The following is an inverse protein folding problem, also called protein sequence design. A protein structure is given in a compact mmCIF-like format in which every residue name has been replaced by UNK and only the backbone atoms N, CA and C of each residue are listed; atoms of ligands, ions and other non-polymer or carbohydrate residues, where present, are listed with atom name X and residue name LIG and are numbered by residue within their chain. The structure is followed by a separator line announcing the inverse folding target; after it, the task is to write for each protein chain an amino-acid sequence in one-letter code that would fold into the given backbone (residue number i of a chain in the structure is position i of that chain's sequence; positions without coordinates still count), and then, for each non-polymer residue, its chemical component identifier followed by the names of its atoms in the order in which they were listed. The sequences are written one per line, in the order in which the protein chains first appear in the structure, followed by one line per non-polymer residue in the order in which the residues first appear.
data_IF_483742039588
#
_entry.id   IF_483742039588
#
_cell.length_a   1.000
_cell.length_b   1.000
_cell.length_c   1.000
_cell.angle_alpha   90.00
_cell.angle_beta   90.00
_cell.angle_gamma   90.00
#
_symmetry.space_group_name_H-M   'P 1'
#
loop_
_entity.id
_entity.type
_entity.pdbx_description
1 polymer ?
#
# COMPACT_ATOMS: atom_id res chain seq x y z
N UNK A 1 -39.74 6.79 10.82
CA UNK A 1 -38.13 6.82 11.04
C UNK A 1 -37.11 6.05 11.82
N UNK A 2 -37.23 5.78 13.11
CA UNK A 2 -37.26 5.07 14.03
C UNK A 2 -36.80 3.83 13.14
N UNK A 3 -37.26 2.89 13.02
CA UNK A 3 -36.88 1.05 12.27
C UNK A 3 -36.33 1.39 11.36
N UNK A 4 -36.62 2.27 9.91
CA UNK A 4 -35.38 2.22 9.53
C UNK A 4 -33.78 2.48 9.71
N UNK A 5 -33.66 3.34 10.15
CA UNK A 5 -32.47 3.42 11.46
C UNK A 5 -32.06 2.36 11.91
N UNK A 6 -33.23 1.64 12.92
CA UNK A 6 -32.47 0.48 13.43
C UNK A 6 -31.94 -0.66 12.69
N UNK A 7 -32.99 -1.35 10.69
CA UNK A 7 -32.34 -1.85 10.13
C UNK A 7 -30.97 -1.38 9.45
N UNK A 8 -31.26 -0.54 8.90
CA UNK A 8 -29.91 -0.17 8.30
C UNK A 8 -28.24 -0.62 9.49
N UNK A 9 -28.55 0.49 10.68
CA UNK A 9 -27.19 0.28 11.77
C UNK A 9 -27.12 -1.61 12.25
N UNK A 10 -28.58 -1.98 11.99
CA UNK A 10 -28.24 -3.80 12.25
C UNK A 10 -27.29 -3.99 11.09
N UNK A 11 -28.00 -4.25 9.84
CA UNK A 11 -27.35 -4.38 8.51
C UNK A 11 -25.63 -4.10 8.23
N UNK A 12 -24.93 -2.84 8.81
CA UNK A 12 -24.01 -2.17 8.88
C UNK A 12 -23.15 -3.02 9.85
N UNK A 13 -23.95 -3.19 10.98
CA UNK A 13 -23.11 -3.79 11.88
C UNK A 13 -22.75 -5.83 12.30
N UNK A 14 -23.74 -5.86 11.06
CA UNK A 14 -23.82 -7.36 10.81
C UNK A 14 -22.49 -8.14 9.40
N UNK A 15 -22.60 -7.19 8.51
CA UNK A 15 -22.35 -6.95 7.38
C UNK A 15 -20.98 -5.78 6.79
N UNK A 16 -20.90 -4.81 7.66
CA UNK A 16 -19.84 -4.05 7.36
C UNK A 16 -18.75 -4.38 8.31
N UNK A 17 -18.84 -4.40 9.57
CA UNK A 17 -18.23 -4.09 11.00
C UNK A 17 -17.12 -5.07 10.54
N UNK A 18 -17.64 -6.74 10.41
CA UNK A 18 -16.53 -7.75 10.38
C UNK A 18 -15.65 -8.04 9.02
N UNK A 19 -15.68 -6.91 7.94
CA UNK A 19 -15.33 -7.29 6.57
C UNK A 19 -13.80 -5.75 7.17
N UNK A 20 -14.24 -4.95 7.88
CA UNK A 20 -13.45 -3.52 8.24
C UNK A 20 -12.03 -4.10 9.35
N UNK A 21 -13.19 -4.84 10.47
CA UNK A 21 -12.39 -5.29 11.05
C UNK A 21 -11.00 -6.13 10.93
N UNK A 22 -11.10 -7.32 9.78
CA UNK A 22 -10.29 -7.78 9.16
C UNK A 22 -9.29 -7.12 8.43
N UNK A 23 -9.83 -6.21 7.53
CA UNK A 23 -9.18 -5.42 6.41
C UNK A 23 -8.43 -4.15 8.04
N UNK A 24 -8.59 -3.53 8.84
CA UNK A 24 -7.85 -3.40 10.13
C UNK A 24 -6.80 -4.30 10.87
N UNK A 25 -6.97 -5.24 11.10
CA UNK A 25 -6.09 -6.35 11.25
C UNK A 25 -4.50 -6.25 10.35
N UNK A 26 -4.87 -6.19 8.98
CA UNK A 26 -3.76 -6.10 7.58
C UNK A 26 -3.43 -5.02 7.97
N UNK A 27 -4.19 -4.04 7.93
CA UNK A 27 -3.70 -2.68 7.70
C UNK A 27 -2.63 -2.42 9.04
N UNK A 28 -2.61 -2.79 9.96
CA UNK A 28 -2.61 -2.85 10.94
C UNK A 28 -0.84 -3.29 10.92
N UNK A 29 -0.85 -4.12 10.59
CA UNK A 29 0.63 -4.93 10.15
C UNK A 29 1.73 -4.93 8.59
N UNK A 30 0.75 -4.50 7.97
CA UNK A 30 1.36 -4.14 6.48
C UNK A 30 1.84 -2.21 6.17
N UNK A 31 0.46 -1.95 6.70
CA UNK A 31 0.76 -0.32 6.55
C UNK A 31 1.01 0.30 8.03
N UNK A 32 1.68 -0.07 8.87
CA UNK A 32 2.25 0.24 9.57
C UNK A 32 3.43 0.94 9.25
N UNK A 33 4.43 2.37 9.83
CA UNK A 33 5.46 2.75 9.15
C UNK A 33 6.83 2.05 9.85
N UNK A 34 7.72 1.45 9.19
CA UNK A 34 8.46 1.13 9.43
C UNK A 34 8.88 1.38 11.17
N UNK A 35 9.78 0.46 11.68
CA UNK A 35 10.49 0.73 13.29
C UNK A 35 11.89 1.34 12.60
N UNK A 36 12.35 2.17 13.22
CA UNK A 36 13.90 2.67 13.44
C UNK A 36 14.87 0.91 13.24
N UNK A 37 14.65 0.43 13.97
CA UNK A 37 15.17 -0.82 13.83
C UNK A 37 15.38 -1.68 12.45
N UNK A 38 14.30 -1.49 11.30
CA UNK A 38 14.48 -2.54 10.09
C UNK A 38 14.89 -1.15 8.74
N UNK A 39 15.63 -0.07 9.33
CA UNK A 39 16.48 0.79 8.89
C UNK A 39 17.27 0.05 7.85
N UNK A 40 18.18 -0.45 9.01
CA UNK A 40 19.67 -1.15 8.11
C UNK A 40 19.51 -2.44 7.65
N UNK A 41 18.41 -2.92 7.45
CA UNK A 41 17.88 -4.17 6.64
C UNK A 41 17.34 -3.53 5.27
N UNK A 42 16.53 -2.48 5.38
CA UNK A 42 16.08 -1.65 3.92
C UNK A 42 17.61 -1.33 3.34
N UNK A 43 18.48 -0.33 3.57
CA UNK A 43 19.52 -0.03 3.19
C UNK A 43 20.55 -1.24 2.89
N UNK A 44 20.32 -2.44 3.52
CA UNK A 44 21.53 -3.79 2.97
C UNK A 44 20.35 -4.02 2.13
N UNK A 45 18.88 -4.01 1.84
CA UNK A 45 18.60 -4.40 0.27
C UNK A 45 18.74 -3.86 -1.06
N UNK A 46 19.13 -2.24 -0.26
CA UNK A 46 18.87 -1.44 -1.51
C UNK A 46 20.03 -1.40 -2.00
N UNK A 47 21.40 -1.52 -1.02
CA UNK A 47 22.56 -2.06 -1.39
C UNK A 47 22.52 -3.14 -2.41
N UNK A 48 22.23 -4.14 -1.95
CA UNK A 48 22.14 -5.21 -2.89
C UNK A 48 21.43 -5.42 -4.52
N UNK A 49 20.11 -4.64 -4.64
CA UNK A 49 19.60 -4.13 -5.87
C UNK A 49 20.49 -3.39 -6.20
N UNK A 50 21.20 -1.81 -5.97
CA UNK A 50 22.27 -1.68 -6.54
C UNK A 50 23.25 -2.44 -7.56
N UNK A 51 23.60 -3.40 -6.33
CA UNK A 51 24.69 -4.18 -7.04
C UNK A 51 24.55 -5.03 -8.08
N UNK A 52 23.10 -5.76 -7.81
CA UNK A 52 22.48 -6.34 -9.10
C UNK A 52 22.45 -5.83 -10.23
N UNK A 53 21.73 -4.37 -9.98
CA UNK A 53 21.95 -3.61 -11.54
C UNK A 53 23.06 -3.38 -12.19
N UNK A 54 24.05 -3.40 -11.06
CA UNK A 54 25.68 -3.38 -11.85
C UNK A 54 26.15 -4.18 -12.10
N UNK A 55 26.53 -5.44 -11.65
CA UNK A 55 26.66 -6.76 -12.15
C UNK A 55 25.81 -7.42 -13.46
N UNK A 56 24.66 -6.91 -13.96
CA UNK A 56 23.90 -7.19 -15.18
C UNK A 56 23.12 -8.48 -14.81
N UNK A 57 22.78 -9.12 -13.48
CA UNK A 57 21.99 -9.40 -12.77
C UNK A 57 20.68 -10.04 -13.48
N UNK A 58 19.85 -8.63 -13.75
CA UNK A 58 18.61 -8.66 -14.01
C UNK A 58 18.28 -9.00 -15.29
N UNK A 59 19.43 -9.33 -16.31
CA UNK A 59 19.07 -10.38 -17.03
C UNK A 59 18.77 -11.89 -16.70
N UNK A 60 19.31 -11.89 -15.73
CA UNK A 60 18.74 -13.67 -15.23
C UNK A 60 17.21 -13.79 -14.65
N UNK A 61 16.63 -12.59 -14.56
CA UNK A 61 15.62 -13.01 -13.64
C UNK A 61 14.24 -13.33 -14.75
N UNK A 62 13.33 -14.23 -13.99
CA UNK A 62 12.20 -14.88 -14.93
C UNK A 62 10.94 -13.66 -15.42
N UNK A 63 10.80 -14.11 -16.48
CA UNK A 63 9.53 -13.01 -16.81
C UNK A 63 8.26 -12.68 -15.61
N UNK A 64 8.20 -14.15 -14.82
CA UNK A 64 7.13 -14.14 -13.41
C UNK A 64 7.63 -13.08 -12.77
N UNK A 65 8.70 -13.00 -12.36
CA UNK A 65 9.45 -12.56 -11.73
C UNK A 65 9.55 -11.03 -11.86
N UNK A 66 9.90 -10.68 -12.89
CA UNK A 66 9.79 -9.29 -13.77
C UNK A 66 8.63 -8.17 -13.79
N UNK A 67 7.75 -9.07 -13.72
CA UNK A 67 6.24 -9.03 -13.52
C UNK A 67 5.72 -8.61 -12.70
N UNK A 68 6.07 -9.53 -11.40
CA UNK A 68 5.49 -9.03 -10.08
C UNK A 68 6.55 -7.73 -9.66
N UNK A 69 7.86 -8.03 -9.08
CA UNK A 69 8.44 -6.68 -8.98
C UNK A 69 7.81 -5.85 -9.96
N UNK A 70 7.84 -5.45 -11.40
CA UNK A 70 7.16 -4.23 -11.97
C UNK A 70 5.53 -4.11 -10.89
N UNK A 71 4.78 -4.58 -10.80
CA UNK A 71 3.44 -4.47 -10.30
C UNK A 71 3.56 -3.79 -8.61
N UNK A 72 4.64 -4.33 -8.13
CA UNK A 72 5.42 -3.80 -6.96
C UNK A 72 6.02 -2.07 -7.22
N UNK A 73 6.41 -2.12 -7.82
CA UNK A 73 7.25 -0.77 -8.18
C UNK A 73 6.04 0.37 -8.91
N UNK A 74 5.18 -0.18 -9.49
CA UNK A 74 3.98 0.68 -9.59
C UNK A 74 3.02 0.97 -8.74
N UNK A 75 2.70 -0.11 -7.86
CA UNK A 75 2.07 0.17 -6.51
C UNK A 75 2.73 1.13 -5.72
N UNK A 76 3.94 1.49 -5.47
CA UNK A 76 4.71 2.44 -4.75
C UNK A 76 4.69 4.21 -5.16
N UNK A 77 4.73 3.62 -6.77
CA UNK A 77 4.39 4.92 -7.25
C UNK A 77 3.02 5.41 -7.54
N UNK A 78 2.30 4.41 -7.29
CA UNK A 78 0.70 4.95 -6.93
C UNK A 78 0.57 5.62 -5.65
N UNK A 79 1.09 5.18 -4.37
CA UNK A 79 1.46 5.86 -3.39
C UNK A 79 2.08 7.15 -3.27
N UNK A 80 3.26 7.30 -4.00
CA UNK A 80 3.51 8.60 -4.44
C UNK A 80 2.32 10.07 -4.72
N UNK A 81 1.49 9.33 -6.09
CA UNK A 81 0.20 10.14 -5.98
C UNK A 81 -1.05 10.15 -4.90
N UNK A 82 -0.93 9.40 -4.33
CA UNK A 82 -2.36 9.34 -3.20
C UNK A 82 -1.57 10.39 -2.06
N UNK A 83 0.07 10.29 -1.92
CA UNK A 83 0.65 11.48 -1.16
C UNK A 83 0.31 12.69 -1.59
N UNK A 84 0.11 13.10 -2.79
CA UNK A 84 -0.03 14.62 -3.98
C UNK A 84 -1.27 14.62 -3.49
N UNK A 85 -2.19 14.07 -3.39
CA UNK A 85 -3.36 14.26 -3.14
C UNK A 85 -3.99 14.86 -1.86
N UNK A 86 -3.46 14.01 -1.08
CA UNK A 86 -3.51 14.64 0.22
C UNK A 86 -2.66 16.12 0.50
N UNK A 87 -1.61 15.83 0.00
CA UNK A 87 -0.93 17.55 -0.44
C UNK A 87 -1.62 18.77 -1.05
N UNK A 88 -2.32 18.42 -2.20
CA UNK A 88 -3.41 19.28 -2.70
C UNK A 88 -4.80 19.51 -2.04
N UNK A 89 -5.26 18.16 -0.77
CA UNK A 89 -6.23 18.20 -0.33
C UNK A 89 -7.25 18.50 -1.49
N UNK A 90 -6.93 17.54 -2.67
CA UNK A 90 -8.49 17.48 -3.58
C UNK A 90 -8.06 16.48 -4.52
N UNK A 91 -9.21 15.88 -4.99
CA UNK A 91 -9.11 14.80 -5.80
C UNK A 91 -8.81 15.06 -7.26
N UNK A 92 -9.14 16.10 -7.57
CA UNK A 92 -8.95 16.10 -9.16
C UNK A 92 -8.27 17.63 -9.12
N UNK A 93 -7.03 18.06 -10.22
CA UNK A 93 -6.36 18.72 -9.97
C UNK A 93 -5.88 20.05 -8.75
N UNK A 94 -5.17 20.91 -9.18
CA UNK A 94 -5.14 21.75 -8.22
C UNK A 94 -6.42 23.25 -8.19
N UNK A 95 -6.65 23.00 -7.00
CA UNK A 95 -7.86 24.78 -7.08
C UNK A 95 -7.11 25.61 -7.34
N UNK A 96 -7.43 26.32 -8.69
CA UNK A 96 -6.77 27.49 -9.10
C UNK A 96 -7.53 28.64 -9.30
#
# INVERSE_FOLDING_TARGET
MAGIITKTTNFAKVNVMPVLQVWMQYAKVEMSPPTLKDIPAIRSGFSKLIHSARTGRYRDVTVREAVINSLVAAEIYCWFFVGECIGKRHFVGYDV
#
